data_IF_858882120390
#
_entry.id   IF_858882120390
#
_cell.length_a   1.000
_cell.length_b   1.000
_cell.length_c   1.000
_cell.angle_alpha   90.00
_cell.angle_beta   90.00
_cell.angle_gamma   90.00
#
_symmetry.space_group_name_H-M   'P 1'
#
loop_
_entity.id
_entity.type
_entity.pdbx_description
1 polymer ?
#
# COMPACT_ATOMS: atom_id res chain seq x y z
N UNK A 1 7.61 -4.84 -10.52
CA UNK A 1 6.44 -3.64 -10.69
C UNK A 1 6.05 -3.67 -9.08
N UNK A 2 5.75 -2.61 -8.89
CA UNK A 2 5.33 -2.31 -7.61
C UNK A 2 3.95 -2.39 -6.66
N UNK A 3 3.38 -2.75 -5.78
CA UNK A 3 1.33 -3.06 -5.74
C UNK A 3 0.81 -1.86 -5.88
N UNK A 4 1.48 -0.25 -5.90
CA UNK A 4 0.58 0.70 -6.17
C UNK A 4 0.92 1.30 -7.60
N UNK A 5 1.59 0.88 -8.72
CA UNK A 5 1.64 1.33 -9.82
C UNK A 5 0.60 0.86 -10.79
N UNK A 6 -0.02 -0.45 -10.35
CA UNK A 6 -0.91 -1.26 -11.44
C UNK A 6 -0.46 -2.13 -12.33
N UNK A 7 0.71 -2.13 -12.55
CA UNK A 7 1.59 -3.08 -13.65
C UNK A 7 1.26 -4.37 -13.29
N UNK A 8 1.27 -4.60 -12.11
CA UNK A 8 0.88 -6.58 -11.38
C UNK A 8 2.16 -7.31 -11.32
N UNK A 9 3.13 -6.22 -10.92
CA UNK A 9 4.27 -6.75 -10.49
C UNK A 9 4.57 -6.50 -9.13
N UNK A 10 4.27 -7.40 -8.12
CA UNK A 10 4.44 -6.61 -6.98
C UNK A 10 5.68 -6.94 -6.35
N UNK A 11 6.82 -7.69 -6.83
CA UNK A 11 8.25 -7.78 -6.27
C UNK A 11 8.96 -6.28 -7.19
N UNK A 12 8.93 -5.60 -7.81
CA UNK A 12 9.79 -4.89 -8.68
C UNK A 12 9.00 -3.52 -8.43
N UNK A 13 10.02 -2.58 -7.83
CA UNK A 13 9.94 -0.94 -7.32
C UNK A 13 10.21 -0.54 -8.51
N UNK A 14 10.54 -0.81 -9.63
CA UNK A 14 10.77 -0.27 -10.84
C UNK A 14 11.86 0.92 -10.72
N UNK A 15 12.52 0.24 -10.30
CA UNK A 15 14.20 1.48 -9.74
C UNK A 15 13.96 2.57 -9.25
N UNK A 16 12.65 2.77 -8.17
CA UNK A 16 12.38 3.60 -7.59
C UNK A 16 11.77 3.65 -6.05
N UNK A 17 13.02 2.61 -5.35
CA UNK A 17 13.21 2.59 -3.90
C UNK A 17 12.64 3.44 -3.10
N UNK A 18 11.70 2.87 -1.93
CA UNK A 18 11.25 4.10 -0.93
C UNK A 18 10.03 5.34 -1.34
N UNK A 19 10.07 5.42 -2.75
CA UNK A 19 8.67 5.89 -3.33
C UNK A 19 7.51 4.60 -3.94
N UNK A 20 7.66 3.43 -4.32
CA UNK A 20 6.58 2.59 -4.95
C UNK A 20 6.72 1.17 -3.71
N UNK A 21 5.70 1.06 -3.64
CA UNK A 21 5.49 -0.27 -2.53
C UNK A 21 5.48 -1.41 -3.14
N UNK A 22 6.28 -2.81 -2.54
CA UNK A 22 6.88 -3.62 -3.01
C UNK A 22 6.20 -4.86 -2.24
N UNK A 23 5.86 -6.24 -2.25
CA UNK A 23 5.13 -7.18 -1.67
C UNK A 23 5.93 -7.40 -0.42
N UNK A 24 7.40 -6.97 -0.45
CA UNK A 24 8.21 -7.28 0.83
C UNK A 24 8.09 -6.10 1.32
N UNK A 25 8.02 -4.96 1.30
CA UNK A 25 7.34 -3.41 2.31
C UNK A 25 6.43 -4.01 2.92
N UNK A 26 5.20 -4.46 2.51
CA UNK A 26 4.09 -4.86 3.16
C UNK A 26 4.24 -6.20 3.94
N UNK A 27 5.29 -7.45 3.49
CA UNK A 27 5.40 -8.21 4.23
C UNK A 27 6.20 -7.49 5.78
N UNK A 28 7.06 -6.85 5.71
CA UNK A 28 7.66 -6.01 7.13
C UNK A 28 6.81 -5.35 7.92
N UNK A 29 5.91 -4.94 7.39
CA UNK A 29 4.66 -4.24 8.02
C UNK A 29 4.14 -5.09 9.11
N UNK A 30 3.12 -6.31 8.00
CA UNK A 30 3.11 -7.09 8.31
C UNK A 30 3.58 -8.23 9.57
N UNK A 31 4.62 -8.51 9.27
CA UNK A 31 5.55 -9.00 10.22
C UNK A 31 5.83 -7.85 11.58
N UNK A 32 5.81 -6.79 11.39
CA UNK A 32 6.13 -6.22 13.03
C UNK A 32 5.09 -6.13 13.47
N UNK A 33 3.83 -6.35 12.69
CA UNK A 33 2.47 -6.53 13.31
C UNK A 33 1.90 -7.40 13.61
N UNK A 34 2.79 -8.21 13.40
CA UNK A 34 1.94 -9.92 13.60
C UNK A 34 0.66 -10.33 13.08
N UNK A 35 0.86 -9.97 12.00
CA UNK A 35 -0.43 -9.84 10.98
C UNK A 35 0.01 -10.73 9.43
N UNK A 36 -0.98 -11.32 9.19
CA UNK A 36 -0.74 -11.70 7.77
C UNK A 36 -0.42 -11.20 6.49
N UNK A 37 0.17 -11.01 5.15
CA UNK A 37 0.06 -10.04 4.54
C UNK A 37 -1.32 -9.41 3.90
N UNK A 38 -2.12 -10.81 4.17
CA UNK A 38 -3.46 -10.42 3.15
C UNK A 38 -4.79 -9.86 4.15
N UNK A 39 -4.21 -10.00 6.22
CA UNK A 39 -4.95 -8.96 6.66
C UNK A 39 -4.33 -7.99 6.67
N UNK A 40 -2.95 -7.57 6.07
CA UNK A 40 -2.60 -6.01 6.12
C UNK A 40 -2.82 -5.47 5.35
N UNK A 41 -3.32 -6.30 3.62
CA UNK A 41 -3.68 -5.85 2.66
C UNK A 41 -5.54 -5.25 2.75
N UNK A 42 -5.81 -6.05 3.65
CA UNK A 42 -7.33 -5.95 3.60
C UNK A 42 -7.38 -4.52 5.09
N UNK A 43 -6.68 -4.40 6.45
CA UNK A 43 -6.33 -3.41 6.57
C UNK A 43 -6.11 -2.11 6.18
N UNK A 44 -5.10 -1.95 4.85
CA UNK A 44 -4.56 -0.57 4.56
C UNK A 44 -5.67 -0.35 3.63
N UNK A 45 -6.33 -0.97 3.09
CA UNK A 45 -7.66 -0.88 2.34
C UNK A 45 -8.98 0.00 3.13
N UNK A 46 -9.33 -0.65 4.35
CA UNK A 46 -10.40 -0.68 5.51
C UNK A 46 -10.00 1.19 5.93
N UNK A 47 -8.79 1.35 6.54
CA UNK A 47 -8.36 2.39 7.58
C UNK A 47 -8.14 3.59 6.12
N UNK A 48 -7.40 2.91 4.67
CA UNK A 48 -7.40 4.39 3.62
C UNK A 48 -9.21 4.39 3.54
N UNK A 49 -10.40 3.53 3.74
CA UNK A 49 -11.60 4.13 3.48
C UNK A 49 -11.92 5.15 4.29
N UNK A 50 -11.92 4.92 6.02
CA UNK A 50 -12.13 5.54 7.04
C UNK A 50 -11.64 6.74 6.89
N UNK A 51 -10.80 7.13 6.47
CA UNK A 51 -9.53 8.04 6.72
C UNK A 51 -10.34 9.36 5.11
N UNK A 52 -10.20 8.77 4.29
CA UNK A 52 -11.10 9.51 3.25
C UNK A 52 -12.14 9.87 3.36
N UNK A 53 -13.31 9.14 4.57
CA UNK A 53 -14.21 10.04 4.70
C UNK A 53 -14.20 11.32 5.37
N UNK A 54 -13.08 11.51 6.08
CA UNK A 54 -12.57 12.43 7.16
C UNK A 54 -11.75 13.41 6.49
N UNK A 55 -11.35 13.11 5.64
CA UNK A 55 -10.00 13.75 4.66
C UNK A 55 -10.44 13.18 3.55
N UNK A 56 -11.34 13.97 2.91
CA UNK A 56 -11.58 13.64 1.01
C UNK A 56 -10.86 14.40 0.28
N UNK A 57 -10.37 15.55 0.88
CA UNK A 57 -9.45 16.16 0.11
C UNK A 57 -7.51 15.58 -0.25
N UNK A 58 -7.31 14.86 1.03
CA UNK A 58 -6.06 13.52 0.47
C UNK A 58 -6.09 12.98 -0.44
N UNK A 59 -7.28 12.74 -0.77
CA UNK A 59 -7.61 10.97 -1.50
C UNK A 59 -7.90 11.47 -2.97
N UNK A 60 -7.85 13.35 -2.97
CA UNK A 60 -8.29 13.89 -4.53
C UNK A 60 -7.23 13.40 -5.39
N UNK A 61 -7.55 13.74 -6.47
CA UNK A 61 -6.48 13.54 -7.65
C UNK A 61 -5.78 14.22 -8.02
N UNK A 62 -4.48 14.55 -7.99
CA UNK A 62 -3.93 15.85 -7.99
C UNK A 62 -3.22 15.87 -9.63
N UNK A 63 -3.11 16.74 -10.29
CA UNK A 63 -2.31 16.96 -11.30
C UNK A 63 -1.10 18.07 -11.19
#
# INVERSE_FOLDING_TARGET
MCLNCGCMAAHDDMGKPNLNMTYEDVKRAADANRMTIEATLATIARTAEVDRRDHPQEYAAKK
#
